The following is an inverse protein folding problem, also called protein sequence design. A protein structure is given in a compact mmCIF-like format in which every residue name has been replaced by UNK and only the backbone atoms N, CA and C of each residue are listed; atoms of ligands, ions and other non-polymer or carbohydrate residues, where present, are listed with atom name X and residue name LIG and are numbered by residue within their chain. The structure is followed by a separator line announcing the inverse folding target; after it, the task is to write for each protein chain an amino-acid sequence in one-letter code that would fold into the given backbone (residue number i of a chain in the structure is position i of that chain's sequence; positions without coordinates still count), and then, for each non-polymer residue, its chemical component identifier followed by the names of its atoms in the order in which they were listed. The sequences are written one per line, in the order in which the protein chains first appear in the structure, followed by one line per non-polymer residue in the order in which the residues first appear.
data_IF_968601795320
#
_entry.id   IF_968601795320
#
_cell.length_a   1.000
_cell.length_b   1.000
_cell.length_c   1.000
_cell.angle_alpha   90.00
_cell.angle_beta   90.00
_cell.angle_gamma   90.00
#
_symmetry.space_group_name_H-M   'P 1'
#
loop_
_entity.id
_entity.type
_entity.pdbx_description
1 polymer ?
#
# COMPACT_ATOMS: atom_id res chain seq x y z
N UNK A 1 7.30 -29.34 -36.54
CA UNK A 1 8.03 -29.35 -34.88
C UNK A 1 8.07 -27.53 -34.84
N UNK A 2 6.98 -27.91 -34.00
CA UNK A 2 6.93 -26.41 -33.36
C UNK A 2 7.38 -26.59 -32.27
N UNK A 3 8.49 -26.38 -32.29
CA UNK A 3 9.47 -26.16 -30.87
C UNK A 3 9.20 -24.17 -29.93
N UNK A 4 7.73 -24.85 -29.56
CA UNK A 4 7.73 -23.38 -28.79
C UNK A 4 8.78 -23.10 -27.76
N UNK A 5 9.53 -22.26 -27.53
CA UNK A 5 10.69 -21.77 -26.72
C UNK A 5 10.09 -21.32 -25.45
N UNK A 6 9.65 -22.52 -24.74
CA UNK A 6 9.55 -22.62 -23.17
C UNK A 6 9.92 -20.76 -22.61
N UNK A 7 11.02 -21.07 -22.78
CA UNK A 7 11.38 -19.75 -21.78
C UNK A 7 11.18 -18.58 -22.71
N UNK A 8 10.95 -18.33 -23.47
CA UNK A 8 10.69 -17.06 -24.47
C UNK A 8 8.81 -16.70 -24.47
N UNK A 9 8.43 -17.81 -24.17
CA UNK A 9 6.67 -17.90 -24.20
C UNK A 9 6.67 -16.97 -22.38
N UNK A 10 7.62 -17.81 -21.41
CA UNK A 10 7.35 -17.13 -19.96
C UNK A 10 7.79 -15.98 -19.91
N UNK A 11 8.97 -15.41 -20.70
CA UNK A 11 9.41 -14.18 -20.82
C UNK A 11 8.45 -12.74 -21.07
N UNK A 12 7.70 -13.61 -22.17
CA UNK A 12 6.55 -12.66 -22.79
C UNK A 12 5.45 -12.25 -21.46
N UNK A 13 4.99 -13.48 -21.34
CA UNK A 13 4.31 -13.28 -19.90
C UNK A 13 4.56 -12.54 -18.91
N UNK A 14 6.13 -12.79 -18.17
CA UNK A 14 6.23 -12.45 -17.26
C UNK A 14 6.33 -10.42 -17.07
N UNK A 15 7.14 -9.83 -18.07
CA UNK A 15 7.50 -8.15 -18.28
C UNK A 15 5.90 -7.75 -18.48
N UNK A 16 4.90 -8.52 -18.98
CA UNK A 16 2.95 -7.34 -18.72
C UNK A 16 2.70 -7.22 -17.70
N UNK A 17 3.23 -8.66 -16.67
CA UNK A 17 2.06 -9.10 -15.75
C UNK A 17 3.22 -8.12 -14.58
N UNK A 18 4.43 -7.87 -14.52
CA UNK A 18 5.49 -6.89 -13.52
C UNK A 18 4.86 -5.60 -13.90
N UNK A 19 4.76 -5.08 -14.95
CA UNK A 19 4.60 -3.98 -15.26
C UNK A 19 2.86 -3.23 -14.97
N UNK A 20 1.73 -4.51 -15.25
CA UNK A 20 0.59 -4.27 -14.42
C UNK A 20 0.79 -4.13 -12.93
N UNK A 21 1.27 -4.84 -12.33
CA UNK A 21 1.65 -5.15 -10.79
C UNK A 21 2.57 -3.40 -10.36
N UNK A 22 3.38 -3.19 -11.22
CA UNK A 22 3.81 -1.85 -10.83
C UNK A 22 2.59 -0.80 -10.60
N UNK A 23 1.92 -0.72 -11.62
CA UNK A 23 0.95 0.20 -11.95
C UNK A 23 0.35 0.15 -10.99
N UNK A 24 -0.57 -1.39 -10.88
CA UNK A 24 -1.68 -1.21 -9.93
C UNK A 24 -1.54 -1.42 -8.80
N UNK A 25 -0.41 -1.94 -8.24
CA UNK A 25 -0.39 -2.93 -6.48
C UNK A 25 1.21 -1.56 -6.29
N UNK A 26 1.70 -0.69 -6.74
CA UNK A 26 2.68 -0.04 -5.98
C UNK A 26 2.06 1.52 -6.11
N UNK A 27 1.51 2.18 -7.27
CA UNK A 27 0.86 2.96 -7.82
C UNK A 27 -0.37 3.35 -7.56
N UNK A 28 -1.61 2.54 -7.82
CA UNK A 28 -2.44 3.06 -7.94
C UNK A 28 -3.50 2.75 -6.37
N UNK A 29 -2.87 1.45 -6.02
CA UNK A 29 -3.85 0.87 -4.70
C UNK A 29 -3.15 1.93 -3.34
N UNK A 30 -1.42 2.47 -3.20
CA UNK A 30 -1.68 3.39 -2.31
C UNK A 30 -1.91 4.50 -2.07
N UNK A 31 -2.25 5.55 -3.79
CA UNK A 31 -3.22 6.31 -3.57
C UNK A 31 -4.41 6.45 -3.41
N UNK A 32 -5.53 5.13 -3.63
CA UNK A 32 -6.57 5.05 -3.22
C UNK A 32 -6.54 4.88 -1.72
N UNK A 33 -5.66 4.07 -1.38
CA UNK A 33 -5.49 3.76 0.29
C UNK A 33 -5.63 5.38 1.01
N UNK A 34 -4.58 5.78 0.34
CA UNK A 34 -3.89 6.82 1.42
C UNK A 34 -5.37 8.08 1.00
N UNK A 35 -5.92 8.53 0.07
CA UNK A 35 -7.35 9.10 0.19
C UNK A 35 -8.15 8.66 1.05
N UNK A 36 -8.53 7.54 0.91
CA UNK A 36 -9.43 6.40 1.90
C UNK A 36 -9.09 6.36 3.16
N UNK A 37 -7.98 6.16 3.76
CA UNK A 37 -7.78 6.07 4.83
C UNK A 37 -7.23 7.39 5.64
N UNK A 38 -6.25 7.88 5.07
CA UNK A 38 -5.82 8.72 5.72
C UNK A 38 -6.55 10.32 5.58
N UNK A 39 -6.87 10.27 4.71
CA UNK A 39 -7.81 11.71 3.94
C UNK A 39 -9.43 11.63 4.32
N UNK A 40 -9.85 10.84 4.62
CA UNK A 40 -11.31 10.31 5.18
C UNK A 40 -11.31 9.87 6.46
N UNK A 41 -10.78 8.60 6.64
CA UNK A 41 -11.14 8.10 7.80
C UNK A 41 -10.22 8.07 9.21
N UNK A 42 -8.61 9.07 8.57
CA UNK A 42 -8.30 9.29 9.94
C UNK A 42 -8.77 11.08 10.38
N UNK A 43 -8.81 11.58 9.19
CA UNK A 43 -9.63 13.13 9.19
C UNK A 43 -10.92 12.91 9.78
N UNK A 44 -11.62 11.91 9.49
CA UNK A 44 -12.78 12.23 10.66
C UNK A 44 -12.99 11.10 11.93
N UNK A 45 -11.71 10.21 12.42
CA UNK A 45 -10.85 10.29 14.03
C UNK A 45 -10.80 11.63 14.30
N UNK A 46 -10.00 12.52 13.84
CA UNK A 46 -9.34 13.91 14.07
C UNK A 46 -10.18 14.34 14.65
N UNK A 47 -11.19 14.70 14.14
CA UNK A 47 -12.54 15.81 14.55
C UNK A 47 -12.48 15.37 15.81
N UNK A 48 -12.90 14.15 16.31
CA UNK A 48 -13.34 13.36 17.35
C UNK A 48 -12.42 13.05 18.57
N UNK A 49 -11.08 12.59 18.01
CA UNK A 49 -10.08 12.28 19.19
C UNK A 49 -8.79 12.71 19.23
N UNK A 50 -7.21 12.78 19.84
CA UNK A 50 -6.33 13.03 20.04
C UNK A 50 -5.83 12.83 19.09
N UNK A 51 -4.39 12.88 18.84
CA UNK A 51 -3.94 12.54 17.24
C UNK A 51 -3.58 10.94 16.87
N UNK A 52 -2.74 10.40 18.16
CA UNK A 52 -2.18 9.13 18.51
C UNK A 52 -3.66 8.35 18.55
N UNK A 53 -4.98 8.17 18.97
CA UNK A 53 -6.24 7.76 18.95
C UNK A 53 -6.30 7.50 17.60
N UNK A 54 -6.82 8.43 16.92
CA UNK A 54 -7.18 8.63 15.46
C UNK A 54 -5.73 7.68 14.72
N UNK A 55 -4.58 8.46 14.52
CA UNK A 55 -3.97 7.48 14.04
C UNK A 55 -3.86 5.79 14.11
N UNK A 56 -4.02 5.48 15.90
CA UNK A 56 -3.95 4.06 15.81
C UNK A 56 -5.52 3.33 15.02
N UNK A 57 -6.97 3.98 15.25
CA UNK A 57 -7.65 3.54 15.37
C UNK A 57 -7.91 3.61 13.42
N UNK A 58 -7.44 3.94 12.48
CA UNK A 58 -7.25 3.97 11.10
C UNK A 58 -6.02 2.88 10.95
N UNK A 59 -5.12 3.02 11.59
CA UNK A 59 -4.10 1.87 11.00
C UNK A 59 -4.47 0.13 11.50
N UNK A 60 -5.44 0.33 12.65
CA UNK A 60 -5.70 -1.08 13.12
C UNK A 60 -7.04 -1.33 11.93
N UNK A 61 -7.82 -0.71 11.40
CA UNK A 61 -9.14 -0.84 10.48
C UNK A 61 -8.31 -0.89 9.12
N UNK A 62 -7.16 -0.45 8.72
CA UNK A 62 -6.18 -0.58 7.28
C UNK A 62 -5.63 -1.78 7.66
N UNK A 63 -5.11 -2.22 8.46
CA UNK A 63 -4.41 -3.67 8.82
C UNK A 63 -5.46 -4.44 8.92
N UNK A 64 -6.58 -4.66 9.44
CA UNK A 64 -7.20 -5.92 9.27
C UNK A 64 -8.01 -5.94 8.23
N UNK A 65 -7.94 -5.02 6.80
CA UNK A 65 -8.82 -5.67 5.70
C UNK A 65 -7.81 -5.94 4.99
N UNK A 66 -6.59 -6.19 5.29
CA UNK A 66 -5.64 -7.19 4.24
C UNK A 66 -5.59 -8.92 4.63
N UNK A 67 -7.01 -9.37 5.43
CA UNK A 67 -7.24 -10.76 5.20
C UNK A 67 -6.43 -11.67 6.16
N UNK A 68 -5.04 -11.73 5.34
CA UNK A 68 -3.99 -12.48 6.37
C UNK A 68 -2.67 -12.09 7.45
N UNK A 69 -2.74 -12.78 8.40
CA UNK A 69 -1.88 -12.15 9.67
C UNK A 69 -0.58 -12.01 9.29
N UNK A 70 0.17 -12.11 7.86
CA UNK A 70 1.13 -11.47 8.36
C UNK A 70 1.04 -10.04 7.64
N UNK A 71 0.11 -9.73 6.35
CA UNK A 71 -0.22 -8.76 6.16
C UNK A 71 -1.51 -7.36 7.29
N UNK A 72 -1.79 -8.51 7.81
CA UNK A 72 -2.37 -6.88 8.94
C UNK A 72 -1.24 -6.76 9.47
N UNK A 73 -0.28 -7.51 10.30
CA UNK A 73 0.82 -6.51 10.97
C UNK A 73 1.02 -5.50 10.25
N UNK A 74 1.62 -5.88 8.68
CA UNK A 74 2.95 -5.44 8.56
C UNK A 74 1.66 -4.07 8.07
N UNK A 75 0.22 -4.06 7.59
CA UNK A 75 -0.06 -3.04 7.22
C UNK A 75 -0.37 -1.92 8.22
N UNK A 76 -0.88 -2.72 9.50
CA UNK A 76 -1.42 -1.79 11.07
C UNK A 76 0.03 -0.71 11.15
N UNK A 77 1.41 -1.63 10.97
CA UNK A 77 2.39 -1.11 11.46
C UNK A 77 3.07 -0.25 10.21
N UNK A 78 2.67 -0.11 9.02
CA UNK A 78 2.82 1.29 8.19
C UNK A 78 2.02 2.28 7.83
N UNK A 79 0.72 1.67 8.24
CA UNK A 79 -0.40 2.39 8.85
C UNK A 79 -0.06 3.85 9.88
N UNK A 80 0.64 3.39 11.08
CA UNK A 80 1.24 3.81 12.22
C UNK A 80 1.96 4.70 11.59
N UNK A 81 3.08 4.30 10.59
CA UNK A 81 3.62 5.61 10.35
C UNK A 81 3.05 6.20 8.81
N UNK A 82 3.04 5.95 8.27
CA UNK A 82 1.91 6.73 6.81
C UNK A 82 0.76 7.98 7.91
N UNK A 83 0.16 7.38 8.88
CA UNK A 83 -0.74 7.87 9.73
C UNK A 83 0.42 9.18 10.11
N UNK A 84 0.94 8.80 10.83
CA UNK A 84 2.02 10.18 11.26
C UNK A 84 2.22 10.95 10.48
N UNK A 85 2.98 10.16 9.19
CA UNK A 85 3.96 11.00 8.60
C UNK A 85 2.67 11.65 7.66
N UNK A 86 1.56 11.76 7.57
CA UNK A 86 0.53 12.70 7.45
C UNK A 86 -0.14 13.74 8.05
N UNK A 87 -0.15 13.28 9.13
CA UNK A 87 -0.40 14.18 10.53
C UNK A 87 0.19 15.52 10.64
N UNK A 88 2.12 15.09 10.76
CA UNK A 88 2.81 15.87 10.70
C UNK A 88 3.34 17.08 9.28
N UNK A 89 2.63 16.50 8.44
CA UNK A 89 2.62 17.21 7.27
C UNK A 89 1.75 18.02 6.15
N UNK A 90 0.55 17.56 7.08
CA UNK A 90 -0.71 18.38 6.93
C UNK A 90 -1.04 17.12 5.37
N UNK A 91 0.09 16.84 4.38
CA UNK A 91 0.08 16.43 3.14
C UNK A 91 0.15 14.57 2.94
N UNK A 92 -1.20 14.84 1.89
CA UNK A 92 -1.17 13.12 1.21
C UNK A 92 0.28 12.40 0.90
N UNK A 93 0.86 13.46 -0.46
CA UNK A 93 2.16 13.61 -0.83
C UNK A 93 2.48 12.36 -0.25
N UNK A 94 3.66 12.60 0.91
CA UNK A 94 4.46 11.93 1.65
C UNK A 94 3.88 10.21 2.27
N UNK A 95 2.98 10.22 2.53
CA UNK A 95 2.67 9.23 2.92
C UNK A 95 2.64 8.28 1.69
N UNK A 96 1.63 8.62 0.48
CA UNK A 96 1.41 7.79 -0.68
C UNK A 96 2.82 7.55 -0.90
N UNK A 97 3.75 8.55 -1.42
CA UNK A 97 5.31 7.93 -1.70
C UNK A 97 5.72 6.56 -0.99
N UNK A 98 5.94 7.09 0.69
CA UNK A 98 6.39 5.77 1.66
C UNK A 98 5.78 4.72 1.32
N UNK A 99 4.42 4.54 0.94
CA UNK A 99 2.80 3.66 0.72
C UNK A 99 3.84 2.93 -0.46
N UNK A 100 3.95 3.88 -1.52
CA UNK A 100 4.06 3.23 -2.86
C UNK A 100 5.29 2.22 -3.15
N UNK A 101 6.33 3.28 -2.10
CA UNK A 101 7.89 2.29 -1.98
C UNK A 101 7.80 0.97 -1.31
N UNK A 102 6.67 1.03 -0.54
CA UNK A 102 6.80 -0.02 0.38
C UNK A 102 6.29 -1.41 -0.53
N UNK A 103 5.08 -1.01 -1.25
CA UNK A 103 4.50 -1.58 -2.57
C UNK A 103 5.50 -2.55 -3.10
N UNK A 104 6.23 -1.57 -3.79
CA UNK A 104 7.35 -1.39 -4.91
C UNK A 104 8.57 -2.48 -4.63
N UNK A 105 9.21 -2.35 -3.19
CA UNK A 105 9.85 -3.03 -2.18
C UNK A 105 9.47 -4.57 -2.47
N UNK A 106 8.26 -4.90 -1.94
CA UNK A 106 7.17 -6.05 -1.92
C UNK A 106 7.30 -6.60 -3.01
N UNK A 107 6.75 -5.91 -4.39
CA UNK A 107 6.87 -6.55 -5.79
C UNK A 107 8.52 -6.87 -6.25
N UNK A 108 9.46 -5.52 -6.17
CA UNK A 108 10.68 -6.39 -6.45
C UNK A 108 11.36 -7.73 -5.74
N UNK A 109 10.94 -7.77 -4.43
CA UNK A 109 11.46 -8.38 -3.28
C UNK A 109 11.10 -10.40 -3.64
N UNK A 110 9.79 -10.22 -4.21
CA UNK A 110 8.32 -11.32 -4.23
C UNK A 110 8.34 -11.50 -6.26
N UNK A 111 8.69 -11.13 -7.24
CA UNK A 111 8.61 -11.05 -8.44
C UNK A 111 9.91 -12.32 -9.42
#
# INVERSE_FOLDING_TARGET
GFGVNLFGVFAIDLQPMLFISIISVAIAAPVIEELLFRGLVQDFFGEIYPKWIAIFFTAAIFGLIHLNPFSIINAFWGGMVYGYVRYETGSLWPSIFLHSMWNLHIIVLFA
#
